data_IF_433998497146
#
_entry.id   IF_433998497146
#
_cell.length_a   1.000
_cell.length_b   1.000
_cell.length_c   1.000
_cell.angle_alpha   90.00
_cell.angle_beta   90.00
_cell.angle_gamma   90.00
#
_symmetry.space_group_name_H-M   'P 1'
#
loop_
_entity.id
_entity.type
_entity.pdbx_description
1 polymer ?
#
# COMPACT_ATOMS: atom_id res chain seq x y z
N UNK A 1 -18.00 13.22 6.08
CA UNK A 1 -16.55 14.27 5.99
C UNK A 1 -16.60 13.78 4.64
N UNK A 2 -16.14 15.14 3.40
CA UNK A 2 -15.83 14.89 2.26
C UNK A 2 -14.79 14.46 1.65
N UNK A 3 -14.33 13.42 1.39
CA UNK A 3 -13.12 12.93 1.38
C UNK A 3 -12.91 12.17 -0.31
N UNK A 4 -11.42 12.83 -0.35
CA UNK A 4 -10.91 12.35 -1.78
C UNK A 4 -9.54 11.03 -1.66
N UNK A 5 -9.96 10.24 -2.11
CA UNK A 5 -8.73 8.77 -2.33
C UNK A 5 -7.83 8.82 -3.70
N UNK A 6 -7.31 8.82 -3.62
CA UNK A 6 -6.58 8.88 -4.78
C UNK A 6 -5.90 7.44 -4.79
N UNK A 7 -5.65 6.94 -6.14
CA UNK A 7 -5.30 5.58 -6.01
C UNK A 7 -6.61 4.22 -6.13
N UNK A 8 -7.72 5.01 -5.83
CA UNK A 8 -8.60 4.25 -5.10
C UNK A 8 -9.48 2.94 -6.43
N UNK A 9 -8.91 3.13 -7.12
CA UNK A 9 -9.19 2.15 -8.47
C UNK A 9 -8.04 1.12 -7.94
N UNK A 10 -7.21 1.35 -7.31
CA UNK A 10 -6.05 -0.08 -6.99
C UNK A 10 -6.48 -0.59 -6.11
N UNK A 11 -5.55 -1.68 -5.42
CA UNK A 11 -5.62 -3.07 -4.90
C UNK A 11 -6.12 -2.65 -3.42
N UNK A 12 -4.52 -1.42 -2.59
CA UNK A 12 -5.19 -0.98 -1.56
C UNK A 12 -6.28 0.20 -1.15
N UNK A 13 -6.16 1.46 -1.90
CA UNK A 13 -7.01 2.19 -1.99
C UNK A 13 -8.50 1.91 -2.50
N UNK A 14 -8.87 0.74 -2.96
CA UNK A 14 -10.10 0.45 -3.01
C UNK A 14 -10.86 -0.21 -1.85
N UNK A 15 -9.81 -0.99 -1.25
CA UNK A 15 -10.47 -1.62 0.31
C UNK A 15 -10.55 -0.17 1.29
N UNK A 16 -9.80 0.59 0.86
CA UNK A 16 -9.96 1.79 1.98
C UNK A 16 -11.04 2.71 1.55
N UNK A 17 -11.53 2.86 0.35
CA UNK A 17 -12.69 3.58 -0.24
C UNK A 17 -13.84 3.12 0.26
N UNK A 18 -14.19 1.50 0.19
CA UNK A 18 -14.93 0.85 1.02
C UNK A 18 -15.33 1.06 2.46
N UNK A 19 -14.20 0.82 3.53
CA UNK A 19 -14.39 1.14 4.63
C UNK A 19 -14.82 2.70 5.10
N UNK A 20 -14.04 3.97 4.37
CA UNK A 20 -14.56 5.03 4.05
C UNK A 20 -16.16 5.19 4.50
N UNK A 21 -16.70 4.29 3.80
CA UNK A 21 -17.81 4.67 2.54
C UNK A 21 -18.78 3.83 4.00
N UNK A 22 -18.20 3.10 4.18
CA UNK A 22 -19.17 1.84 5.65
C UNK A 22 -19.17 2.86 6.47
N UNK A 23 -18.18 3.60 6.84
CA UNK A 23 -18.46 4.82 8.11
C UNK A 23 -19.34 5.82 7.91
N UNK A 24 -19.79 5.92 6.50
CA UNK A 24 -21.03 7.11 6.39
C UNK A 24 -20.16 8.04 5.95
N UNK A 25 -18.58 8.56 4.95
CA UNK A 25 -18.34 9.22 4.61
C UNK A 25 -18.39 9.54 3.09
N UNK A 26 -18.93 10.35 2.35
CA UNK A 26 -18.74 10.55 1.00
C UNK A 26 -17.19 10.54 0.09
N UNK A 27 -17.24 9.73 -0.58
CA UNK A 27 -15.77 9.46 -1.10
C UNK A 27 -16.08 9.64 -2.87
N UNK A 28 -14.90 10.23 -3.23
CA UNK A 28 -14.67 10.22 -4.49
C UNK A 28 -13.29 9.51 -4.65
N UNK A 29 -12.90 9.43 -5.68
CA UNK A 29 -11.63 8.47 -6.10
C UNK A 29 -11.05 9.39 -6.88
N UNK A 30 -9.95 9.71 -7.34
CA UNK A 30 -9.45 10.20 -8.50
C UNK A 30 -8.35 9.21 -8.78
N UNK A 31 -8.12 8.49 -10.02
CA UNK A 31 -7.13 7.14 -10.92
C UNK A 31 -7.34 7.07 -12.11
N UNK A 32 -5.84 7.58 -12.38
CA UNK A 32 -5.93 7.38 -14.01
C UNK A 32 -5.73 5.47 -14.81
N UNK A 33 -6.36 4.99 -14.15
CA UNK A 33 -7.08 3.64 -14.33
C UNK A 33 -5.54 3.12 -15.14
N UNK A 34 -4.29 3.13 -14.71
CA UNK A 34 -2.58 3.18 -15.48
C UNK A 34 -2.63 1.19 -14.59
N UNK A 35 -3.06 1.21 -13.67
CA UNK A 35 -2.93 0.04 -12.92
C UNK A 35 -4.30 -0.56 -12.37
N UNK A 36 -4.91 0.74 -11.66
CA UNK A 36 -6.40 0.70 -11.34
C UNK A 36 -7.48 -0.29 -12.35
N UNK A 37 -8.09 -0.65 -11.65
CA UNK A 37 -9.50 -1.34 -12.43
C UNK A 37 -10.87 -0.55 -12.02
N UNK A 38 -11.99 -0.22 -13.08
CA UNK A 38 -12.76 0.26 -12.76
C UNK A 38 -13.44 -0.27 -11.86
N UNK A 39 -13.47 -1.73 -12.21
CA UNK A 39 -15.04 -2.46 -11.05
C UNK A 39 -14.36 -2.70 -10.25
N UNK A 40 -13.09 -2.22 -9.36
CA UNK A 40 -12.62 -1.96 -7.87
C UNK A 40 -13.32 -0.97 -7.08
N UNK A 41 -13.41 0.01 -7.80
CA UNK A 41 -13.90 1.18 -7.19
C UNK A 41 -15.74 1.01 -6.41
N UNK A 42 -15.82 1.18 -5.28
CA UNK A 42 -17.37 0.91 -4.48
C UNK A 42 -18.18 1.69 -5.71
N UNK A 43 -19.72 1.24 -5.87
CA UNK A 43 -20.21 1.64 -6.94
C UNK A 43 -21.10 2.69 -5.67
N UNK A 44 -21.07 3.40 -4.95
CA UNK A 44 -21.36 4.26 -4.32
C UNK A 44 -20.05 5.77 -4.34
N UNK A 45 -18.96 5.36 -4.24
CA UNK A 45 -18.19 6.01 -4.77
C UNK A 45 -18.20 7.09 -6.29
N UNK A 46 -17.62 8.03 -6.29
CA UNK A 46 -17.55 9.10 -7.85
C UNK A 46 -16.22 8.86 -7.95
N UNK A 47 -16.41 8.26 -9.44
CA UNK A 47 -14.72 8.15 -10.02
C UNK A 47 -14.53 9.19 -11.14
N UNK A 48 -13.42 10.13 -10.48
CA UNK A 48 -13.03 11.05 -11.36
C UNK A 48 -11.05 10.03 -12.31
N UNK A 49 -11.41 9.95 -13.58
CA UNK A 49 -10.23 9.19 -14.33
C UNK A 49 -9.35 10.54 -14.33
N UNK A 50 -8.55 10.43 -13.86
CA UNK A 50 -7.26 11.30 -13.65
C UNK A 50 -6.13 10.88 -13.30
N UNK A 51 -4.96 11.44 -14.02
CA UNK A 51 -3.65 11.39 -13.44
C UNK A 51 -3.48 12.32 -12.17
N UNK A 52 -2.81 12.60 -11.31
CA UNK A 52 -2.68 12.97 -9.84
C UNK A 52 -1.66 14.15 -10.48
N UNK A 53 -1.02 14.34 -11.58
CA UNK A 53 0.21 14.92 -12.46
C UNK A 53 -1.18 16.26 -12.98
N UNK A 54 -2.28 16.28 -13.16
CA UNK A 54 -2.77 16.85 -13.90
C UNK A 54 -3.37 18.28 -13.64
N UNK A 55 -3.39 19.31 -13.91
CA UNK A 55 -4.37 20.47 -13.71
C UNK A 55 -5.52 19.98 -13.24
N UNK A 56 -6.45 19.00 -14.67
CA UNK A 56 -7.65 18.85 -14.22
C UNK A 56 -7.66 18.06 -12.62
N UNK A 57 -6.78 17.04 -12.23
CA UNK A 57 -6.84 16.75 -10.83
C UNK A 57 -6.89 17.36 -9.85
N UNK A 58 -5.91 18.91 -10.03
CA UNK A 58 -5.67 19.83 -8.97
C UNK A 58 -7.49 20.65 -8.85
N UNK A 59 -7.67 20.85 -10.10
CA UNK A 59 -9.13 21.19 -9.99
C UNK A 59 -9.98 20.80 -9.61
N UNK A 60 -9.89 19.49 -9.32
CA UNK A 60 -11.18 18.42 -8.54
C UNK A 60 -10.83 18.84 -6.75
N UNK A 61 -9.27 18.75 -6.95
CA UNK A 61 -9.33 19.10 -5.65
C UNK A 61 -9.76 20.46 -4.54
N UNK A 62 -9.74 21.65 -5.54
CA UNK A 62 -10.07 22.30 -5.49
C UNK A 62 -11.63 22.89 -5.57
N UNK A 63 -12.61 22.01 -6.71
CA UNK A 63 -13.94 22.33 -6.72
C UNK A 63 -14.89 21.25 -5.26
N UNK A 64 -14.06 19.90 -5.37
CA UNK A 64 -14.79 19.57 -4.24
C UNK A 64 -14.32 20.21 -2.65
N UNK A 65 -13.34 20.80 -2.15
CA UNK A 65 -13.20 21.14 -1.37
C UNK A 65 -12.82 20.26 -0.01
N UNK A 66 -12.22 18.88 0.15
CA UNK A 66 -11.97 17.48 0.77
C UNK A 66 -11.30 18.56 1.82
N UNK A 67 -11.95 17.80 3.37
CA UNK A 67 -11.45 18.21 4.01
C UNK A 67 -10.32 16.87 4.54
N UNK A 68 -10.26 15.72 3.78
CA UNK A 68 -9.09 14.34 3.89
C UNK A 68 -8.75 14.17 2.12
N UNK A 69 -7.57 13.94 2.76
CA UNK A 69 -7.02 13.40 1.02
C UNK A 69 -6.35 11.97 1.88
N UNK A 70 -6.68 11.02 1.46
CA UNK A 70 -6.20 9.77 1.47
C UNK A 70 -5.63 8.86 0.21
N UNK A 71 -3.93 9.45 0.20
CA UNK A 71 -3.24 9.35 -0.81
C UNK A 71 -2.54 7.82 -1.14
N UNK A 72 -3.24 7.41 -2.37
CA UNK A 72 -2.74 5.41 -2.36
C UNK A 72 -1.81 6.09 -4.01
N UNK A 73 -2.45 6.87 -4.52
CA UNK A 73 -1.79 6.65 -5.93
C UNK A 73 -0.73 7.31 -5.90
N UNK A 74 0.78 5.99 -6.65
CA UNK A 74 1.45 5.74 -6.65
C UNK A 74 2.28 5.24 -7.88
N UNK A 75 3.17 5.54 -8.58
CA UNK A 75 4.33 4.59 -9.46
C UNK A 75 4.82 3.52 -8.08
N UNK A 76 4.67 1.82 -7.69
CA UNK A 76 4.75 1.50 -7.37
C UNK A 76 5.57 0.47 -7.96
N UNK A 77 6.05 0.00 -8.74
CA UNK A 77 7.03 -0.35 -9.21
C UNK A 77 8.79 0.00 -8.90
N UNK A 78 9.36 -1.12 -7.93
CA UNK A 78 10.68 -0.86 -7.66
C UNK A 78 11.95 -1.08 -9.14
N UNK A 79 11.41 -1.63 -9.96
CA UNK A 79 12.33 -2.15 -10.79
C UNK A 79 12.09 -0.59 -12.21
N UNK A 80 10.97 -0.35 -12.08
CA UNK A 80 10.66 1.19 -12.97
C UNK A 80 11.00 2.50 -12.61
N UNK A 81 11.03 2.28 -11.11
CA UNK A 81 11.38 3.24 -10.52
C UNK A 81 13.26 3.66 -10.73
N UNK A 82 13.89 2.08 -10.90
CA UNK A 82 15.44 2.06 -11.51
C UNK A 82 15.82 2.45 -12.68
N UNK A 83 14.47 2.12 -13.67
CA UNK A 83 14.74 2.33 -14.89
C UNK A 83 14.42 3.79 -15.28
N UNK A 84 13.26 4.50 -14.36
CA UNK A 84 13.44 5.44 -15.03
C UNK A 84 12.79 6.49 -13.68
N UNK A 85 14.14 6.69 -13.53
CA UNK A 85 13.80 7.68 -11.47
C UNK A 85 13.27 8.68 -12.07
N UNK A 86 13.48 9.35 -12.81
CA UNK A 86 12.91 10.64 -13.05
C UNK A 86 11.09 10.46 -13.20
N UNK A 87 10.53 9.82 -14.15
CA UNK A 87 8.75 9.24 -13.73
C UNK A 87 8.98 9.00 -12.81
N UNK A 88 9.19 8.06 -11.81
CA UNK A 88 9.12 8.17 -10.57
C UNK A 88 8.71 9.00 -9.50
N UNK A 89 9.68 9.76 -9.75
CA UNK A 89 9.56 11.30 -8.66
C UNK A 89 8.74 12.14 -9.22
N UNK A 90 8.35 12.15 -10.72
CA UNK A 90 7.18 13.07 -11.18
C UNK A 90 5.83 12.56 -10.66
N UNK A 91 5.94 11.29 -10.69
CA UNK A 91 4.22 10.79 -10.11
C UNK A 91 4.48 10.46 -8.50
N UNK A 92 5.09 10.12 -7.95
CA UNK A 92 4.83 9.97 -6.48
C UNK A 92 5.66 11.37 -5.63
N UNK A 93 6.26 12.38 -6.21
CA UNK A 93 6.34 13.79 -5.10
C UNK A 93 5.56 14.74 -5.77
N UNK A 94 5.61 14.84 -7.46
CA UNK A 94 5.09 16.12 -8.08
C UNK A 94 3.80 15.42 -8.08
N UNK A 95 2.91 14.60 -8.17
CA UNK A 95 1.87 14.58 -8.18
C UNK A 95 1.24 14.92 -7.15
N UNK A 96 2.01 14.00 -6.05
CA UNK A 96 1.38 14.28 -4.08
C UNK A 96 1.76 16.33 -4.28
N UNK A 97 2.36 17.10 -4.71
CA UNK A 97 2.59 18.55 -4.35
C UNK A 97 1.46 18.98 -4.88
N UNK A 98 1.11 18.53 -6.11
CA UNK A 98 -0.17 19.06 -7.27
C UNK A 98 -0.92 19.22 -6.82
N UNK A 99 -1.61 18.08 -5.92
CA UNK A 99 -2.87 18.03 -4.98
C UNK A 99 -2.64 18.90 -3.67
N UNK A 100 -1.66 18.65 -2.67
CA UNK A 100 -1.57 19.82 -1.99
C UNK A 100 -1.34 20.74 -1.69
N UNK A 101 -0.84 21.91 -3.12
CA UNK A 101 -0.85 23.10 -2.89
C UNK A 101 -2.35 23.59 -3.15
N UNK A 102 -2.88 22.47 -4.77
CA UNK A 102 -4.51 23.04 -4.44
C UNK A 102 -5.61 22.55 -3.42
N UNK A 103 -5.31 21.47 -2.13
CA UNK A 103 -5.60 21.42 -0.99
C UNK A 103 -5.37 22.60 -0.20
N UNK A 104 -4.33 22.91 0.08
CA UNK A 104 -3.91 24.15 1.42
C UNK A 104 -4.67 24.84 0.99
N UNK A 105 -5.13 25.48 -0.54
CA UNK A 105 -5.51 26.66 -0.51
C UNK A 105 -7.11 26.36 -0.63
N UNK A 106 -7.75 25.14 -0.26
CA UNK A 106 -9.44 24.72 -0.19
C UNK A 106 -9.71 23.74 0.74
N UNK A 107 -9.23 23.90 2.03
CA UNK A 107 -10.05 23.33 3.11
C UNK A 107 -9.50 21.96 3.42
N UNK A 108 -8.26 21.26 3.08
CA UNK A 108 -8.02 20.52 3.29
C UNK A 108 -7.43 20.66 4.55
N UNK A 109 -7.91 19.29 5.50
CA UNK A 109 -7.44 19.53 6.84
C UNK A 109 -6.30 18.45 7.26
N UNK A 110 -6.72 17.72 6.26
CA UNK A 110 -5.31 16.10 6.78
C UNK A 110 -5.52 15.30 5.82
N UNK A 111 -4.18 15.00 5.83
CA UNK A 111 -3.84 13.94 4.79
C UNK A 111 -3.12 12.53 5.94
N UNK A 112 -3.80 11.34 5.05
CA UNK A 112 -3.27 10.26 5.23
C UNK A 112 -2.73 9.72 3.92
N UNK A 113 -1.13 9.54 4.22
CA UNK A 113 -0.68 8.61 2.79
C UNK A 113 0.23 7.33 3.25
N UNK A 114 -0.15 6.43 2.18
CA UNK A 114 0.55 5.42 2.28
C UNK A 114 1.71 5.68 1.56
N UNK A 115 2.55 5.45 2.71
CA UNK A 115 4.11 5.19 2.93
C UNK A 115 4.74 3.36 2.69
N UNK A 116 5.72 3.57 2.95
CA UNK A 116 6.27 2.07 2.96
C UNK A 116 7.47 1.44 3.88
N UNK A 117 7.21 0.54 4.26
CA UNK A 117 8.00 0.16 5.18
C UNK A 117 9.13 -0.99 4.71
N UNK A 118 8.30 -1.44 3.56
CA UNK A 118 9.83 -2.40 3.27
C UNK A 118 10.64 -1.71 2.21
N UNK A 119 10.45 -0.59 1.83
CA UNK A 119 11.46 0.39 0.98
C UNK A 119 12.32 1.51 1.76
N UNK A 120 11.97 2.14 2.56
CA UNK A 120 12.50 3.22 3.50
C UNK A 120 13.27 2.98 3.94
N UNK A 121 13.07 1.93 4.70
CA UNK A 121 14.27 1.21 5.84
C UNK A 121 15.51 0.95 5.15
N UNK A 122 15.70 0.43 3.74
CA UNK A 122 16.60 -0.43 2.98
C UNK A 122 17.11 -1.33 4.02
N UNK A 123 17.97 -2.19 4.09
CA UNK A 123 18.37 -3.40 4.41
C UNK A 123 18.77 -3.21 6.44
N UNK A 124 18.19 -4.06 6.41
CA UNK A 124 17.81 -4.10 8.39
C UNK A 124 19.20 -4.19 9.26
N UNK A 125 19.65 -3.18 9.69
CA UNK A 125 20.78 -2.98 11.06
C UNK A 125 20.27 -3.91 11.98
N UNK A 126 18.76 -3.58 12.69
CA UNK A 126 17.98 -4.32 13.43
C UNK A 126 16.91 -5.26 13.32
N UNK A 127 16.10 -5.93 14.02
CA UNK A 127 14.92 -6.38 13.52
C UNK A 127 14.17 -6.57 14.88
N UNK A 128 12.76 -6.50 15.23
CA UNK A 128 11.87 -5.61 13.88
C UNK A 128 12.36 -4.00 13.97
N UNK A 129 12.31 -4.01 12.60
CA UNK A 129 12.25 -2.46 12.09
C UNK A 129 11.29 -1.78 12.83
N UNK A 130 11.61 -0.96 13.57
CA UNK A 130 10.62 0.73 14.67
C UNK A 130 10.97 1.89 13.69
N UNK A 131 10.56 2.54 14.30
CA UNK A 131 10.44 4.01 14.17
C UNK A 131 12.39 5.29 14.32
N UNK A 132 12.94 4.29 14.92
CA UNK A 132 13.92 4.82 15.60
C UNK A 132 14.90 3.65 14.49
N UNK A 133 14.81 3.25 13.69
CA UNK A 133 15.62 2.57 12.69
C UNK A 133 15.93 3.14 11.77
N UNK A 134 17.09 3.67 11.38
CA UNK A 134 17.54 4.27 10.31
C UNK A 134 17.14 4.36 8.68
N UNK A 135 16.87 5.40 8.36
CA UNK A 135 16.10 5.51 7.22
C UNK A 135 17.25 5.14 6.00
N UNK A 136 17.51 4.42 5.04
CA UNK A 136 18.36 4.17 4.33
C UNK A 136 17.96 3.27 2.68
N UNK A 137 16.81 4.31 2.08
CA UNK A 137 16.05 3.30 1.22
C UNK A 137 17.21 3.06 -0.27
N UNK A 138 17.06 2.29 -0.52
CA UNK A 138 17.86 1.58 -1.94
C UNK A 138 17.50 1.45 -3.15
N UNK A 139 16.31 2.59 -3.30
CA UNK A 139 15.50 2.24 -4.43
C UNK A 139 14.99 3.75 -4.96
N UNK A 140 15.02 4.63 -5.78
CA UNK A 140 14.01 5.77 -6.29
C UNK A 140 12.99 5.47 -5.57
N UNK A 141 12.32 4.96 -5.64
CA UNK A 141 10.67 4.67 -5.20
C UNK A 141 10.96 4.72 -3.53
N UNK A 142 11.67 4.56 -3.06
CA UNK A 142 11.80 4.28 -1.30
C UNK A 142 12.51 5.72 -0.80
N UNK A 143 13.23 6.47 -1.64
CA UNK A 143 13.67 8.10 -1.86
C UNK A 143 12.15 9.02 -1.84
N UNK A 144 11.38 8.56 -2.68
CA UNK A 144 10.30 9.47 -3.05
C UNK A 144 8.98 9.20 -2.22
N UNK A 145 8.89 8.42 -1.70
CA UNK A 145 8.12 7.93 -0.25
C UNK A 145 8.63 8.62 0.68
N UNK A 146 10.02 8.58 0.79
CA UNK A 146 11.02 9.24 2.20
C UNK A 146 10.64 10.55 1.98
N UNK A 147 11.05 10.95 0.50
CA UNK A 147 10.67 12.46 0.38
C UNK A 147 9.23 13.04 0.62
N UNK A 148 8.45 12.10 0.09
CA UNK A 148 6.93 13.40 0.50
C UNK A 148 6.47 12.90 1.98
N UNK A 149 7.09 11.78 2.47
CA UNK A 149 6.88 12.33 4.36
C UNK A 149 7.44 13.27 4.37
N UNK A 150 8.53 14.32 4.27
CA UNK A 150 9.42 15.52 4.03
C UNK A 150 8.31 16.28 4.22
N UNK A 151 7.96 16.13 2.98
CA UNK A 151 7.14 17.54 2.47
C UNK A 151 5.70 17.71 3.13
N UNK A 152 4.98 15.88 3.59
CA UNK A 152 3.70 16.58 3.94
C UNK A 152 4.05 16.99 5.95
N UNK A 153 5.19 16.83 6.29
CA UNK A 153 5.96 17.47 7.37
C UNK A 153 5.91 19.31 7.50
N UNK A 154 6.71 19.58 6.05
CA UNK A 154 6.30 21.03 5.85
C UNK A 154 5.13 21.38 5.39
N UNK A 155 4.08 20.64 4.71
CA UNK A 155 2.60 21.29 4.62
C UNK A 155 2.37 21.04 5.99
N UNK A 156 2.90 20.39 6.91
CA UNK A 156 1.85 20.66 8.61
C UNK A 156 2.47 21.69 9.29
N UNK A 157 3.97 22.01 8.84
CA UNK A 157 4.15 22.83 9.38
C UNK A 157 3.86 24.25 8.95
N UNK A 158 4.21 24.64 7.71
CA UNK A 158 3.33 25.75 7.18
C UNK A 158 2.58 26.23 6.98
N UNK A 159 0.92 25.51 6.91
CA UNK A 159 -0.27 25.28 6.39
C UNK A 159 -1.31 24.62 7.11
N UNK A 160 -0.58 23.94 8.95
CA UNK A 160 -1.28 23.24 9.86
C UNK A 160 -2.37 22.39 9.31
N UNK A 161 -2.20 21.34 8.06
CA UNK A 161 -2.58 20.23 7.61
C UNK A 161 -2.05 19.07 8.21
N UNK A 162 -2.91 18.65 8.82
CA UNK A 162 -2.73 17.55 9.77
C UNK A 162 -2.22 16.09 8.86
N UNK A 163 -0.98 15.34 9.17
CA UNK A 163 -0.14 14.67 8.42
C UNK A 163 -0.24 12.97 9.08
N UNK A 164 -0.31 12.28 8.54
CA UNK A 164 -0.48 10.65 8.85
C UNK A 164 0.48 9.82 7.76
N UNK A 165 1.37 9.50 7.65
CA UNK A 165 1.96 8.87 7.14
C UNK A 165 1.91 6.95 7.76
N UNK A 166 1.49 6.46 6.82
CA UNK A 166 1.13 4.89 7.75
C UNK A 166 2.53 3.97 6.14
N UNK A 167 3.39 3.69 6.73
CA UNK A 167 4.57 2.45 6.55
C UNK A 167 4.04 0.97 6.36
N UNK A 168 3.43 0.81 5.41
CA UNK A 168 3.05 -0.24 5.01
C UNK A 168 4.06 -1.68 5.16
N UNK A 169 3.59 -3.18 5.75
CA UNK A 169 4.53 -3.89 5.28
C UNK A 169 3.96 -4.99 3.78
N UNK A 170 4.31 -5.66 3.82
CA UNK A 170 4.04 -6.52 2.08
C UNK A 170 2.41 -7.12 2.36
N UNK A 171 1.93 -5.88 2.42
CA UNK A 171 0.32 -6.08 1.69
C UNK A 171 -0.17 -6.84 0.90
N UNK A 172 -1.28 -7.94 1.19
CA UNK A 172 -1.62 -8.87 0.03
C UNK A 172 -3.37 -8.92 0.78
N UNK A 173 -4.08 -9.65 -0.34
CA UNK A 173 -5.34 -9.92 0.07
C UNK A 173 -5.77 -9.92 -1.31
N UNK A 174 -7.13 -9.83 -1.57
CA UNK A 174 -8.25 -9.65 -2.49
C UNK A 174 -8.41 -8.87 -3.57
N UNK A 175 -8.29 -8.42 -4.72
CA UNK A 175 -8.05 -7.06 -5.80
C UNK A 175 -6.62 -7.02 -5.77
N UNK A 176 -5.61 -7.41 -5.52
CA UNK A 176 -3.94 -7.55 -5.63
C UNK A 176 -3.93 -8.00 -7.16
N UNK A 177 -3.38 -7.28 -8.15
CA UNK A 177 -2.81 -7.80 -9.18
C UNK A 177 -2.12 -8.99 -9.59
N UNK A 178 -2.26 -9.84 -10.06
CA UNK A 178 -1.16 -10.98 -9.88
C UNK A 178 -0.48 -10.77 -11.31
N UNK A 179 -0.15 -9.68 -12.04
CA UNK A 179 0.61 -9.64 -12.85
C UNK A 179 1.33 -8.19 -12.65
N UNK A 180 2.77 -8.51 -13.45
CA UNK A 180 3.68 -6.99 -13.48
C UNK A 180 4.18 -7.25 -12.03
N UNK A 181 4.68 -6.42 -11.63
CA UNK A 181 5.15 -6.30 -10.22
C UNK A 181 4.76 -6.79 -8.63
N UNK A 182 3.66 -8.30 -9.43
CA UNK A 182 2.39 -8.20 -8.51
C UNK A 182 3.51 -9.01 -7.08
N UNK A 183 2.62 -8.64 -6.07
CA UNK A 183 3.12 -9.63 -4.47
C UNK A 183 3.33 -11.11 -5.03
N UNK A 184 3.95 -11.54 -4.47
CA UNK A 184 4.18 -13.04 -4.31
C UNK A 184 2.82 -13.68 -4.24
N UNK A 185 2.15 -13.41 -3.17
CA UNK A 185 0.45 -13.91 -3.04
C UNK A 185 0.10 -13.95 -3.73
N UNK A 186 -0.15 -12.98 -4.59
CA UNK A 186 -1.22 -13.17 -6.21
C UNK A 186 -0.49 -13.52 -7.02
N UNK A 187 0.68 -13.74 -7.31
CA UNK A 187 1.76 -14.28 -8.05
C UNK A 187 0.78 -16.29 -7.80
N UNK A 188 1.41 -16.29 -6.41
CA UNK A 188 1.05 -17.82 -6.14
C UNK A 188 -0.42 -18.53 -6.04
N UNK A 189 -1.37 -17.09 -5.90
CA UNK A 189 -2.94 -17.61 -5.94
C UNK A 189 -3.50 -17.95 -7.24
N UNK A 190 -2.60 -17.44 -8.07
CA UNK A 190 -2.93 -17.53 -9.58
C UNK A 190 -2.31 -18.82 -9.89
N UNK A 191 -1.33 -18.95 -9.85
CA UNK A 191 -0.54 -20.24 -10.41
C UNK A 191 -1.11 -21.93 -9.58
N UNK A 192 -1.54 -21.61 -8.47
CA UNK A 192 -2.06 -22.73 -7.87
C UNK A 192 -3.24 -22.82 -8.44
N UNK A 193 -4.21 -22.08 -8.67
CA UNK A 193 -5.50 -22.06 -8.78
C UNK A 193 -6.09 -21.99 -10.49
N UNK A 194 -4.45 -21.71 -11.83
CA UNK A 194 -4.52 -22.15 -12.94
C UNK A 194 -3.63 -23.42 -13.18
N UNK A 195 -3.35 -23.94 -12.81
CA UNK A 195 -2.26 -25.29 -12.54
C UNK A 195 -1.10 -24.84 -13.59
N UNK A 196 -0.73 -23.73 -13.13
CA UNK A 196 0.94 -23.10 -13.71
C UNK A 196 1.59 -23.30 -12.40
N UNK A 197 2.77 -23.84 -13.12
CA UNK A 197 4.12 -24.29 -12.07
C UNK A 197 4.51 -22.87 -11.14
N UNK A 198 4.77 -23.19 -10.02
CA UNK A 198 4.36 -22.18 -8.88
C UNK A 198 6.43 -21.96 -9.02
N UNK A 199 7.12 -20.97 -9.16
CA UNK A 199 8.17 -20.82 -8.77
C UNK A 199 8.47 -19.53 -7.72
N UNK A 200 9.52 -20.81 -7.11
CA UNK A 200 10.26 -19.55 -5.70
C UNK A 200 11.52 -19.23 -6.52
N UNK A 201 11.90 -17.97 -6.11
CA UNK A 201 13.36 -17.79 -6.61
C UNK A 201 14.20 -17.41 -5.22
N UNK A 202 15.74 -18.05 -5.14
CA UNK A 202 16.30 -18.80 -4.70
C UNK A 202 16.31 -19.77 -3.57
N UNK A 203 16.55 -19.92 -2.31
CA UNK A 203 16.14 -21.05 -1.73
C UNK A 203 15.11 -21.19 -1.08
N UNK A 204 14.32 -19.85 -1.38
CA UNK A 204 12.72 -19.55 -0.78
C UNK A 204 12.77 -18.58 0.85
N UNK A 205 13.89 -18.77 1.50
CA UNK A 205 14.10 -18.71 2.78
C UNK A 205 14.35 -17.29 3.42
N UNK A 206 14.02 -16.41 2.33
CA UNK A 206 13.64 -14.87 2.32
C UNK A 206 12.52 -14.26 2.87
N UNK A 207 12.65 -13.87 4.19
CA UNK A 207 11.30 -13.14 4.72
C UNK A 207 10.63 -11.65 4.82
N UNK A 208 9.47 -11.57 4.75
CA UNK A 208 8.80 -10.60 4.94
C UNK A 208 7.82 -10.86 5.68
N UNK A 209 7.14 -9.47 6.30
CA UNK A 209 6.28 -9.27 6.97
C UNK A 209 5.04 -9.01 6.20
N UNK A 210 3.88 -9.93 5.80
CA UNK A 210 2.69 -9.83 5.58
C UNK A 210 1.78 -9.66 5.90
N UNK A 211 1.04 -8.50 5.93
CA UNK A 211 -0.27 -7.94 6.17
C UNK A 211 -1.02 -8.06 5.35
N UNK A 212 -2.47 -8.31 6.08
CA UNK A 212 -3.73 -8.04 5.47
C UNK A 212 -4.12 -7.10 5.03
N UNK A 213 -4.89 -6.77 3.70
CA UNK A 213 -5.74 -5.91 3.53
C UNK A 213 -6.57 -5.12 3.86
N UNK A 214 -7.25 -5.82 4.84
CA UNK A 214 -8.25 -5.39 5.75
C UNK A 214 -7.77 -4.92 6.80
N UNK A 215 -6.74 -5.12 7.46
CA UNK A 215 -6.17 -4.79 8.61
C UNK A 215 -5.76 -3.10 8.05
N UNK A 216 -5.11 -3.20 6.98
CA UNK A 216 -4.70 -1.70 6.52
C UNK A 216 -5.82 -1.40 6.27
N UNK A 217 -6.86 -1.62 5.65
CA UNK A 217 -8.00 -0.67 5.85
C UNK A 217 -8.80 0.18 6.49
N UNK A 218 -8.68 -0.92 8.09
CA UNK A 218 -8.66 -0.50 9.52
C UNK A 218 -7.54 0.26 9.87
N UNK A 219 -6.31 0.47 9.80
CA UNK A 219 -5.07 1.81 9.72
C UNK A 219 -5.54 2.96 9.30
N UNK A 220 -6.37 2.82 8.28
CA UNK A 220 -6.76 4.02 8.00
C UNK A 220 -7.41 4.64 8.45
N UNK A 221 -8.52 4.04 8.52
CA UNK A 221 -9.87 4.46 9.17
C UNK A 221 -9.33 4.65 11.25
N UNK A 222 -8.06 4.13 11.40
CA UNK A 222 -7.69 4.65 12.97
C UNK A 222 -6.80 5.93 12.64
N UNK A 223 -5.78 5.95 11.32
CA UNK A 223 -5.39 7.36 11.28
C UNK A 223 -6.31 8.02 10.90
N UNK A 224 -8.01 7.97 10.47
CA UNK A 224 -8.19 8.98 10.54
C UNK A 224 -8.72 9.69 11.67
N UNK A 225 -8.95 8.96 12.77
CA UNK A 225 -9.70 9.37 14.11
C UNK A 225 -8.35 9.90 15.07
N UNK A 226 -7.35 9.85 14.45
CA UNK A 226 -6.27 10.12 14.84
C UNK A 226 -5.93 11.82 15.16
N UNK A 227 -5.71 12.06 16.16
CA UNK A 227 -5.49 13.91 16.02
C UNK A 227 -3.86 14.11 15.59
N UNK A 228 -3.79 15.33 14.98
CA UNK A 228 -2.23 15.19 14.93
C UNK A 228 -1.74 14.43 13.96
N UNK A 229 -0.09 14.58 14.20
CA UNK A 229 0.47 14.04 13.02
C UNK A 229 1.58 12.87 13.30
N UNK A 230 1.44 12.01 12.58
CA UNK A 230 2.30 11.07 12.90
C UNK A 230 2.51 10.11 11.71
N UNK A 231 3.61 9.12 12.24
CA UNK A 231 4.47 8.35 10.96
C UNK A 231 4.02 6.73 11.97
N UNK A 232 3.46 5.97 11.25
CA UNK A 232 3.26 5.13 11.88
C UNK A 232 3.74 3.49 11.24
N UNK A 233 4.14 2.76 11.62
CA UNK A 233 4.52 1.23 10.57
C UNK A 233 3.11 -0.24 11.02
N UNK A 234 2.61 -0.29 9.53
CA UNK A 234 1.94 -1.21 9.68
C UNK A 234 1.82 -2.11 9.15
N UNK A 235 2.47 -3.18 9.92
CA UNK A 235 2.84 -4.74 9.59
C UNK A 235 2.00 -5.51 10.90
N UNK A 236 2.80 -7.17 11.06
CA UNK A 236 2.44 -8.11 11.80
C UNK A 236 3.56 -8.22 12.96
N UNK A 237 4.36 -7.78 12.86
CA UNK A 237 5.85 -8.33 13.48
C UNK A 237 5.90 -9.64 13.48
N UNK A 238 5.67 -10.51 12.69
CA UNK A 238 6.15 -11.59 12.25
C UNK A 238 6.60 -11.78 10.73
N UNK A 239 7.84 -12.81 10.58
CA UNK A 239 8.57 -13.16 9.87
C UNK A 239 8.15 -14.42 8.75
N UNK A 240 8.01 -14.64 7.99
CA UNK A 240 7.30 -15.62 7.21
C UNK A 240 8.17 -15.63 5.57
N UNK A 241 8.76 -16.87 5.47
CA UNK A 241 9.56 -17.02 4.47
C UNK A 241 8.62 -17.64 3.32
N UNK A 242 9.37 -17.11 2.29
CA UNK A 242 8.37 -17.83 1.33
C UNK A 242 8.23 -19.05 1.19
N UNK A 243 9.15 -20.03 1.47
CA UNK A 243 8.46 -21.07 1.27
C UNK A 243 7.45 -21.78 2.49
N UNK A 244 7.44 -21.02 3.38
CA UNK A 244 5.73 -20.93 4.47
C UNK A 244 5.11 -20.26 3.81
N UNK A 245 5.04 -19.48 3.10
CA UNK A 245 3.88 -18.77 2.45
C UNK A 245 3.49 -20.16 1.48
N UNK A 246 4.17 -19.82 0.81
CA UNK A 246 3.48 -21.11 -0.45
C UNK A 246 3.00 -22.60 0.33
N UNK A 247 3.72 -23.19 1.47
CA UNK A 247 2.89 -24.05 1.75
C UNK A 247 1.55 -23.78 2.70
N UNK A 248 1.42 -22.76 2.94
CA UNK A 248 0.35 -22.21 3.25
C UNK A 248 -1.09 -21.84 2.86
N UNK A 249 -0.56 -21.41 1.19
CA UNK A 249 -0.99 -20.93 0.08
C UNK A 249 -1.74 -22.04 -0.43
N UNK A 250 -0.63 -23.53 -0.94
CA UNK A 250 -1.04 -24.82 -1.21
C UNK A 250 -2.01 -25.13 -0.44
N UNK A 251 -1.91 -25.22 0.28
CA UNK A 251 -3.14 -26.12 1.57
C UNK A 251 -4.45 -24.99 1.68
N UNK A 252 -4.53 -23.79 1.24
CA UNK A 252 -5.34 -22.80 1.09
C UNK A 252 -6.00 -23.29 -0.10
N UNK A 253 -5.75 -23.21 -1.48
CA UNK A 253 -6.04 -23.23 -2.11
C UNK A 253 -6.16 -25.19 -2.52
N UNK A 254 -5.87 -26.07 -1.69
CA UNK A 254 -6.44 -27.24 -1.67
C UNK A 254 -5.85 -28.56 -2.62
N UNK A 255 -4.75 -27.93 -3.07
CA UNK A 255 -3.75 -28.36 -4.76
C UNK A 255 -2.90 -29.34 -4.14
N UNK A 256 -2.48 -30.20 -4.90
CA UNK A 256 -1.36 -31.15 -4.19
C UNK A 256 -0.08 -30.67 -6.06
N UNK A 257 0.85 -29.04 -5.54
CA UNK A 257 1.43 -28.87 -6.34
C UNK A 257 2.95 -28.57 -5.65
N UNK A 258 3.97 -28.93 -6.76
CA UNK A 258 5.19 -28.51 -6.09
C UNK A 258 5.52 -27.16 -6.50
N UNK A 259 6.62 -26.85 -5.64
CA UNK A 259 7.18 -25.47 -6.59
C UNK A 259 8.43 -25.82 -6.91
N UNK A 260 9.52 -25.31 -8.18
CA UNK A 260 10.07 -25.05 -8.58
C UNK A 260 11.09 -23.88 -7.81
N UNK A 261 12.32 -23.91 -8.15
CA UNK A 261 13.30 -22.99 -7.66
C UNK A 261 14.24 -22.65 -8.86
N UNK A 262 14.40 -21.32 -8.40
CA UNK A 262 15.10 -20.37 -9.59
C UNK A 262 15.93 -20.06 -9.11
N UNK A 263 17.17 -19.01 -10.07
CA UNK A 263 17.87 -18.35 -9.15
C UNK A 263 18.09 -17.34 -8.33
N UNK A 264 18.74 -16.79 -7.39
CA UNK A 264 17.70 -15.74 -7.01
C UNK A 264 17.61 -14.15 -7.53
N UNK A 265 16.58 -13.47 -7.05
CA UNK A 265 17.43 -12.52 -8.03
C UNK A 265 17.85 -11.46 -7.44
N UNK A 266 19.01 -10.78 -8.21
CA UNK A 266 20.19 -9.55 -7.55
C UNK A 266 19.19 -8.73 -6.77
N UNK A 267 20.33 -7.94 -5.51
CA UNK A 267 19.59 -7.09 -5.27
C UNK A 267 18.27 -7.26 -4.04
N UNK A 268 17.76 -8.29 -3.85
CA UNK A 268 16.74 -8.81 -3.00
C UNK A 268 17.14 -9.09 -1.80
N UNK A 269 16.10 -8.01 -1.13
CA UNK A 269 16.19 -8.14 0.47
C UNK A 269 15.86 -9.10 1.32
N UNK A 270 16.57 -9.53 2.13
CA UNK A 270 16.71 -10.66 2.90
C UNK A 270 15.70 -10.89 3.74
N UNK A 271 15.58 -9.61 4.52
CA UNK A 271 14.35 -10.02 5.96
C UNK A 271 13.56 -8.22 5.96
N UNK A 272 12.76 -8.64 6.33
CA UNK A 272 12.01 -7.15 6.06
C UNK A 272 11.01 -7.44 7.25
N UNK A 273 10.34 -6.85 8.64
CA UNK A 273 9.82 -6.84 9.66
C UNK A 273 9.69 -5.90 9.93
N UNK A 274 8.45 -5.58 10.45
CA UNK A 274 8.11 -4.02 10.90
C UNK A 274 7.46 -4.09 12.43
N UNK A 275 8.46 -3.36 13.36
CA UNK A 275 7.87 -2.63 15.01
C UNK A 275 6.96 -1.95 14.86
N UNK A 276 5.69 -2.14 15.35
CA UNK A 276 4.08 -1.94 15.42
C UNK A 276 3.70 -1.23 16.28
N UNK A 277 4.84 -1.31 17.59
CA UNK A 277 4.56 -0.89 18.87
C UNK A 277 3.84 0.26 19.42
N UNK A 278 3.93 1.07 18.31
CA UNK A 278 3.43 2.54 18.28
C UNK A 278 1.56 2.82 17.70
N UNK A 279 1.86 2.01 16.90
CA UNK A 279 0.97 2.04 16.13
C UNK A 279 -0.25 1.22 17.17
N UNK A 280 0.18 -0.01 18.06
CA UNK A 280 -0.43 -0.16 19.48
C UNK A 280 -0.82 0.73 19.93
N UNK A 281 0.14 1.37 20.37
CA UNK A 281 0.12 2.74 21.85
C UNK A 281 -0.90 3.62 21.67
N UNK A 282 -0.26 4.30 20.10
CA UNK A 282 -0.88 5.74 19.96
C UNK A 282 -1.93 5.90 18.64
N UNK A 283 -1.96 5.04 17.95
CA UNK A 283 -2.93 4.38 16.74
C UNK A 283 -4.07 3.66 16.90
N UNK A 284 -3.53 3.08 18.28
CA UNK A 284 -4.88 2.00 18.69
C UNK A 284 -4.88 1.07 17.71
N UNK A 285 -4.02 0.58 17.16
CA UNK A 285 -4.06 -0.31 15.97
C UNK A 285 -3.31 -1.34 16.07
N UNK A 286 -3.62 -2.78 15.60
CA UNK A 286 -3.45 -3.72 15.56
C UNK A 286 -3.53 -4.52 14.12
N UNK A 287 -3.02 -5.47 14.22
CA UNK A 287 -3.53 -6.97 13.21
C UNK A 287 -4.37 -7.51 13.45
N UNK A 288 -5.62 -7.91 13.33
CA UNK A 288 -6.76 -9.00 13.84
C UNK A 288 -6.82 -9.92 13.20
N UNK A 289 -6.42 -9.77 11.44
CA UNK A 289 -6.12 -11.12 10.61
C UNK A 289 -5.22 -11.91 10.55
N UNK A 290 -4.80 -13.55 11.19
CA UNK A 290 -4.09 -14.15 10.81
C UNK A 290 -3.15 -14.27 9.42
N UNK A 291 -2.09 -14.60 9.20
CA UNK A 291 -1.70 -15.19 8.18
C UNK A 291 -2.43 -16.19 7.19
N UNK A 292 -3.37 -17.16 7.87
CA UNK A 292 -3.98 -18.40 7.51
C UNK A 292 -5.32 -18.21 7.06
N UNK A 293 -5.33 -16.93 7.55
CA UNK A 293 -6.95 -16.62 7.66
C UNK A 293 -7.27 -15.70 6.13
N UNK A 294 -5.89 -14.96 6.31
CA UNK A 294 -5.86 -13.90 5.18
C UNK A 294 -5.35 -14.38 3.41
N UNK A 295 -4.67 -15.72 3.96
CA UNK A 295 -4.44 -16.15 2.14
C UNK A 295 -5.37 -16.97 2.11
N UNK A 296 -6.56 -17.87 3.16
CA UNK A 296 -7.68 -18.48 2.81
C UNK A 296 -8.30 -17.31 2.06
N UNK A 297 -9.03 -16.06 2.90
CA UNK A 297 -10.11 -15.41 2.37
C UNK A 297 -9.56 -14.75 0.81
N UNK A 298 -7.77 -14.70 0.64
CA UNK A 298 -7.30 -13.97 -0.97
C UNK A 298 -7.36 -15.55 -1.75
N UNK A 299 -6.95 -16.67 -1.71
CA UNK A 299 -7.25 -17.78 -2.65
C UNK A 299 -8.80 -17.85 -3.08
N UNK A 300 -9.58 -17.98 -2.37
CA UNK A 300 -10.75 -17.84 -2.40
C UNK A 300 -11.72 -16.79 -2.86
N UNK A 301 -10.84 -15.63 -3.00
CA UNK A 301 -11.21 -14.60 -3.73
C UNK A 301 -10.82 -14.26 -5.07
N UNK A 302 -9.90 -14.91 -5.60
CA UNK A 302 -8.95 -15.37 -6.93
C UNK A 302 -9.75 -16.24 -7.08
N UNK A 303 -10.54 -17.46 -6.67
CA UNK A 303 -11.03 -18.79 -7.60
C UNK A 303 -12.61 -18.17 -7.54
N UNK A 304 -12.99 -17.43 -7.52
CA UNK A 304 -13.86 -16.78 -7.79
C UNK A 304 -13.59 -15.51 -8.99
N UNK A 305 -12.47 -14.91 -9.20
CA UNK A 305 -12.44 -13.64 -9.78
C UNK A 305 -11.51 -13.90 -10.50
N UNK A 306 -11.02 -14.95 -10.81
CA UNK A 306 -9.86 -15.17 -11.80
C UNK A 306 -10.28 -15.51 -13.40
N UNK A 307 -11.24 -15.25 -13.74
CA UNK A 307 -12.25 -15.57 -15.12
C UNK A 307 -11.83 -13.99 -16.06
#
# INVERSE_FOLDING_TARGET
>A
MHVCVTGGAGFIGSHVADALLDQGHTVHVIDDLSTGRRRNVPVEATLFEQDIRSEAAAGLIAEHEYELLVHHAAQMDVRKSVDDPGFDADVNIRGLLNLMEAGVENRLQKVIFASTGGAIYGEPEYTPQDLAHPLRPVSPYGVAKLAAEKYLHYYQHQYGVEAVALRYANVYGPRQNPHGEAGVVAIFARQLLTGEQPVVYGDGEQTRDYVYVGDVARANLAALSHQGNGVFNVGTERETSVNKLFETMRAAAGVDVSKEHAPAKPGEQQRSVLGVEQSRTTLGWEPQVSLEQGLRRTVDWFRDNLS
#
